data_IF_671842892067
#
_entry.id   IF_671842892067
#
_cell.length_a   1.000
_cell.length_b   1.000
_cell.length_c   1.000
_cell.angle_alpha   90.00
_cell.angle_beta   90.00
_cell.angle_gamma   90.00
#
_symmetry.space_group_name_H-M   'P 1'
#
loop_
_entity.id
_entity.type
_entity.pdbx_description
1 polymer ?
#
# COMPACT_ATOMS: atom_id res chain seq x y z
N UNK A 1 -14.69 -55.18 -30.21
CA UNK A 1 -13.73 -53.42 -29.90
C UNK A 1 -15.10 -52.61 -29.63
N UNK A 2 -15.54 -52.47 -27.97
CA UNK A 2 -15.78 -51.03 -27.73
C UNK A 2 -14.84 -50.30 -27.39
N UNK A 3 -15.07 -49.05 -27.97
CA UNK A 3 -14.45 -47.67 -27.64
C UNK A 3 -14.95 -46.98 -26.20
N UNK A 4 -14.09 -47.31 -25.19
CA UNK A 4 -14.78 -46.47 -24.31
C UNK A 4 -14.20 -44.91 -24.29
N UNK A 5 -15.27 -44.42 -24.12
CA UNK A 5 -15.75 -42.61 -24.27
C UNK A 5 -15.14 -42.16 -22.49
N UNK A 6 -14.07 -41.89 -22.16
CA UNK A 6 -13.86 -41.09 -21.45
C UNK A 6 -14.64 -39.62 -21.28
N UNK A 7 -15.37 -39.40 -19.94
CA UNK A 7 -15.96 -38.41 -19.60
C UNK A 7 -15.03 -37.43 -19.54
N UNK A 8 -15.58 -35.75 -19.39
CA UNK A 8 -14.60 -34.56 -19.25
C UNK A 8 -14.74 -34.66 -17.54
N UNK A 9 -13.48 -34.44 -17.41
CA UNK A 9 -13.32 -34.37 -15.87
C UNK A 9 -14.13 -32.67 -15.62
N UNK A 10 -14.92 -32.87 -14.85
CA UNK A 10 -15.76 -31.74 -14.39
C UNK A 10 -14.36 -30.90 -13.53
N UNK A 11 -13.76 -29.98 -13.58
CA UNK A 11 -13.10 -28.92 -12.93
C UNK A 11 -13.89 -27.97 -11.83
N UNK A 12 -14.37 -28.66 -10.51
CA UNK A 12 -14.90 -27.84 -9.58
C UNK A 12 -14.04 -26.53 -9.67
N UNK A 13 -14.86 -25.11 -9.87
CA UNK A 13 -14.55 -24.22 -9.16
C UNK A 13 -14.50 -23.81 -7.91
N UNK A 14 -13.94 -23.85 -7.07
CA UNK A 14 -12.95 -23.70 -5.97
C UNK A 14 -13.15 -22.48 -5.51
N UNK A 15 -14.22 -22.07 -5.15
CA UNK A 15 -14.58 -20.66 -4.70
C UNK A 15 -13.94 -20.03 -3.25
N UNK A 16 -12.75 -19.72 -3.62
CA UNK A 16 -11.87 -19.55 -2.39
C UNK A 16 -12.98 -18.57 -1.51
N UNK A 17 -13.43 -19.44 -0.64
CA UNK A 17 -13.84 -18.63 0.48
C UNK A 17 -12.86 -18.16 1.25
N UNK A 18 -12.27 -16.74 1.23
CA UNK A 18 -11.71 -16.18 2.11
C UNK A 18 -12.33 -16.03 3.68
N UNK A 19 -11.90 -16.85 4.30
CA UNK A 19 -12.31 -17.02 5.77
C UNK A 19 -12.76 -15.77 5.95
N UNK A 20 -14.06 -15.34 5.85
CA UNK A 20 -14.72 -14.03 6.32
C UNK A 20 -14.35 -14.18 8.17
N UNK A 21 -13.09 -14.14 8.30
CA UNK A 21 -12.26 -14.10 9.66
C UNK A 21 -12.47 -12.14 10.14
N UNK A 22 -13.41 -11.84 9.84
CA UNK A 22 -13.94 -10.30 10.44
C UNK A 22 -14.40 -10.30 11.58
N UNK A 23 -13.74 -10.44 12.93
CA UNK A 23 -14.06 -9.70 14.13
C UNK A 23 -14.24 -8.60 13.30
N UNK A 24 -15.17 -7.74 13.96
CA UNK A 24 -15.38 -6.39 14.02
C UNK A 24 -14.75 -5.49 14.69
N UNK A 25 -13.06 -5.77 14.90
CA UNK A 25 -12.51 -4.97 15.92
C UNK A 25 -12.42 -3.66 15.56
N UNK A 26 -12.69 -2.70 16.38
CA UNK A 26 -12.84 -1.38 16.38
C UNK A 26 -11.40 -0.79 16.15
N UNK A 27 -9.89 -1.77 16.24
CA UNK A 27 -8.98 -1.69 16.08
C UNK A 27 -8.60 -2.77 15.44
N UNK A 28 -7.46 -2.00 14.58
CA UNK A 28 -6.78 -3.00 14.44
C UNK A 28 -5.22 -2.10 13.81
N UNK A 29 -4.43 -2.55 14.83
CA UNK A 29 -3.17 -1.93 15.26
C UNK A 29 -2.25 -3.21 16.54
N UNK A 30 -1.33 -3.95 15.75
CA UNK A 30 -0.40 -4.23 16.79
C UNK A 30 0.73 -3.83 17.36
N UNK A 31 0.63 -2.58 18.45
CA UNK A 31 2.41 -1.95 18.91
C UNK A 31 3.49 -3.02 18.62
N UNK A 32 3.06 -3.78 19.33
CA UNK A 32 4.13 -4.69 19.45
C UNK A 32 5.29 -5.21 18.01
N UNK A 33 4.65 -4.57 16.80
CA UNK A 33 5.38 -4.31 15.55
C UNK A 33 6.32 -3.83 15.30
N UNK A 34 6.51 -2.24 16.13
CA UNK A 34 7.19 -1.81 16.55
C UNK A 34 8.60 -2.60 16.68
N UNK A 35 8.22 -3.49 17.77
CA UNK A 35 9.76 -4.06 18.57
C UNK A 35 10.28 -5.00 17.67
N UNK A 36 9.58 -5.57 16.34
CA UNK A 36 9.89 -6.96 16.01
C UNK A 36 11.19 -6.62 15.08
N UNK A 37 12.62 -7.39 15.51
CA UNK A 37 13.33 -7.84 15.04
C UNK A 37 14.03 -7.67 13.71
N UNK A 38 14.83 -6.52 13.44
CA UNK A 38 14.85 -6.21 11.94
C UNK A 38 13.75 -5.10 11.04
N UNK A 39 12.89 -5.14 11.59
CA UNK A 39 12.01 -3.83 11.00
C UNK A 39 12.56 -2.77 11.38
N UNK A 40 12.88 -1.76 10.22
CA UNK A 40 13.15 -0.29 10.64
C UNK A 40 12.22 0.86 9.71
N UNK A 41 12.14 1.52 10.52
CA UNK A 41 11.19 2.20 9.90
C UNK A 41 11.48 3.51 9.45
N UNK A 42 13.08 4.11 9.48
CA UNK A 42 13.92 5.25 10.14
C UNK A 42 13.87 5.21 8.24
N UNK A 43 13.97 6.16 7.33
CA UNK A 43 14.07 6.85 5.99
C UNK A 43 15.20 7.70 5.80
N UNK A 44 15.83 7.08 5.62
CA UNK A 44 17.38 7.96 5.66
C UNK A 44 17.64 8.82 4.34
N UNK A 45 16.55 8.97 3.58
CA UNK A 45 16.10 9.49 2.36
C UNK A 45 17.16 10.58 1.94
N UNK A 46 17.25 11.96 3.01
CA UNK A 46 18.03 12.79 2.93
C UNK A 46 19.10 12.57 2.45
N UNK A 47 19.46 11.32 3.19
CA UNK A 47 21.46 10.73 2.83
C UNK A 47 21.27 10.04 1.02
N UNK A 48 20.31 10.09 0.63
CA UNK A 48 20.35 9.38 -0.74
C UNK A 48 20.10 10.25 -1.94
N UNK A 49 20.82 11.62 -1.79
CA UNK A 49 21.10 12.83 -2.49
C UNK A 49 20.94 12.41 -4.24
N UNK A 50 21.78 11.66 -4.53
CA UNK A 50 22.03 10.67 -5.95
C UNK A 50 20.74 10.41 -6.38
N UNK A 51 19.51 10.16 -5.76
CA UNK A 51 18.15 9.61 -6.22
C UNK A 51 17.30 11.00 -6.50
N UNK A 52 18.09 11.87 -5.71
CA UNK A 52 16.90 12.90 -6.32
C UNK A 52 17.20 13.71 -7.28
N UNK A 53 16.10 14.28 -8.14
CA UNK A 53 16.34 15.86 -9.27
C UNK A 53 15.91 16.72 -8.44
N UNK A 54 15.46 18.01 -9.07
CA UNK A 54 15.90 19.42 -8.35
C UNK A 54 14.75 19.45 -7.07
N UNK A 55 13.94 18.89 -6.97
CA UNK A 55 12.77 18.77 -6.33
C UNK A 55 12.37 17.99 -5.10
N UNK A 56 13.20 17.25 -4.78
CA UNK A 56 13.80 16.48 -3.53
C UNK A 56 12.88 15.33 -2.86
N UNK A 57 11.52 15.11 -3.64
CA UNK A 57 10.40 14.53 -3.07
C UNK A 57 10.23 13.11 -3.75
N UNK A 58 11.05 12.50 -4.85
CA UNK A 58 10.55 11.23 -5.54
C UNK A 58 10.70 10.22 -5.17
N UNK A 59 11.03 9.27 -3.52
CA UNK A 59 10.82 8.52 -3.25
C UNK A 59 10.48 7.90 -2.81
N UNK A 60 8.70 8.43 -2.62
CA UNK A 60 7.50 8.10 -1.78
C UNK A 60 7.20 6.52 -2.24
N UNK A 61 6.77 6.21 -3.52
CA UNK A 61 6.88 4.65 -4.03
C UNK A 61 7.88 3.71 -3.53
N UNK A 62 9.19 3.63 -3.73
CA UNK A 62 10.35 2.73 -3.41
C UNK A 62 10.78 2.86 -1.92
N UNK A 63 10.48 3.89 -1.18
CA UNK A 63 10.37 3.85 0.29
C UNK A 63 9.17 3.20 0.88
N UNK A 64 8.01 3.45 0.09
CA UNK A 64 7.02 2.85 1.02
C UNK A 64 6.67 1.53 0.60
N UNK A 65 7.79 0.53 -0.40
CA UNK A 65 7.70 -0.43 -0.57
C UNK A 65 8.76 -0.93 0.05
N UNK A 66 10.06 -0.55 0.18
CA UNK A 66 10.67 -1.07 1.18
C UNK A 66 10.24 -1.18 2.79
N UNK A 67 9.12 -0.24 3.04
CA UNK A 67 8.76 -0.06 4.82
C UNK A 67 7.51 -1.17 4.25
N UNK A 68 6.89 -1.64 3.38
CA UNK A 68 5.66 -3.18 3.38
C UNK A 68 6.55 -3.73 3.65
N UNK A 69 7.63 -4.70 2.69
CA UNK A 69 7.65 -5.11 2.11
C UNK A 69 8.85 -5.71 3.30
N UNK A 70 9.71 -5.27 4.13
CA UNK A 70 10.28 -5.08 5.37
C UNK A 70 9.14 -6.07 6.60
N UNK A 71 8.26 -5.13 6.65
CA UNK A 71 6.86 -5.44 7.39
C UNK A 71 6.71 -7.04 7.01
N UNK A 72 6.12 -7.51 5.46
CA UNK A 72 5.85 -8.93 5.31
C UNK A 72 7.04 -9.71 5.37
N UNK A 73 7.78 -9.21 5.91
CA UNK A 73 9.19 -10.53 5.98
C UNK A 73 9.44 -10.86 7.63
N UNK A 74 9.30 -9.43 8.36
CA UNK A 74 9.41 -9.50 9.93
C UNK A 74 8.26 -9.82 10.67
N UNK A 75 7.06 -8.78 10.10
CA UNK A 75 5.71 -9.16 11.02
C UNK A 75 4.92 -9.74 10.59
N UNK A 76 4.74 -10.45 9.51
CA UNK A 76 3.76 -11.19 8.75
C UNK A 76 4.18 -12.79 8.65
N UNK A 77 5.39 -12.74 8.00
CA UNK A 77 6.23 -14.42 8.02
C UNK A 77 6.11 -14.67 6.31
N UNK A 78 6.55 -13.16 5.73
CA UNK A 78 6.96 -13.87 4.56
C UNK A 78 8.46 -13.92 4.67
N UNK A 79 9.01 -15.13 5.15
CA UNK A 79 10.16 -15.41 5.27
C UNK A 79 10.83 -15.52 3.58
N UNK A 80 10.34 -15.98 3.07
CA UNK A 80 11.30 -15.92 2.13
C UNK A 80 11.66 -15.14 0.51
N UNK A 81 11.14 -13.20 1.11
CA UNK A 81 11.17 -12.73 0.47
C UNK A 81 12.88 -12.11 0.22
N UNK A 82 12.60 -12.25 -1.03
CA UNK A 82 14.33 -12.21 -1.47
C UNK A 82 15.14 -10.77 -0.99
N UNK A 83 16.30 -11.06 -0.29
CA UNK A 83 17.45 -9.97 -0.37
C UNK A 83 17.54 -9.56 -1.67
N UNK A 84 18.02 -8.35 -1.40
CA UNK A 84 18.12 -7.67 -3.09
C UNK A 84 19.56 -8.23 -3.54
N UNK A 85 19.80 -9.36 -4.15
CA UNK A 85 20.62 -10.44 -4.27
C UNK A 85 21.99 -9.69 -5.24
N UNK A 86 21.38 -8.36 -6.00
CA UNK A 86 22.18 -7.70 -7.37
C UNK A 86 22.75 -6.74 -7.06
N UNK A 87 22.79 -6.25 -5.55
CA UNK A 87 23.75 -5.46 -4.70
C UNK A 87 24.90 -6.46 -4.39
N UNK A 88 26.25 -6.28 -4.72
CA UNK A 88 27.50 -7.55 -4.46
C UNK A 88 27.67 -6.82 -3.31
N UNK A 89 27.10 -7.13 -1.86
CA UNK A 89 27.26 -6.81 -1.06
C UNK A 89 28.01 -7.86 -0.11
N UNK A 90 29.33 -8.66 -0.63
CA UNK A 90 30.09 -9.79 -0.06
C UNK A 90 29.51 -10.73 0.88
N UNK A 91 28.45 -10.95 0.74
CA UNK A 91 27.80 -11.66 1.59
C UNK A 91 27.36 -10.55 3.00
N UNK A 92 26.97 -9.45 2.64
CA UNK A 92 26.64 -8.41 4.00
C UNK A 92 25.46 -8.69 3.86
N UNK A 93 24.40 -8.57 4.65
CA UNK A 93 23.03 -7.93 4.63
C UNK A 93 22.20 -6.64 4.04
N UNK A 94 21.66 -6.08 3.27
CA UNK A 94 21.26 -5.08 2.66
C UNK A 94 21.03 -4.33 3.74
N UNK A 95 21.59 -3.08 3.62
CA UNK A 95 20.40 -2.18 4.29
C UNK A 95 19.30 -1.47 4.10
N UNK A 96 18.63 -0.46 4.44
CA UNK A 96 17.62 0.38 3.92
C UNK A 96 17.70 0.48 2.41
N UNK A 97 18.89 1.26 2.54
CA UNK A 97 18.82 2.54 1.49
C UNK A 97 19.46 1.46 0.28
N UNK A 98 20.24 0.30 0.39
CA UNK A 98 20.11 -0.29 -0.87
C UNK A 98 18.77 -0.86 -1.43
N UNK A 99 18.00 -1.28 -0.36
CA UNK A 99 16.31 -1.80 -0.77
C UNK A 99 15.73 -0.64 -1.54
N UNK A 100 15.88 0.38 -0.98
CA UNK A 100 15.26 1.92 -1.54
C UNK A 100 16.10 1.99 -3.26
N UNK A 101 17.30 2.01 -3.05
CA UNK A 101 17.70 1.88 -4.48
C UNK A 101 17.80 0.91 -5.66
N UNK A 102 16.95 -0.06 -4.77
CA UNK A 102 16.44 -1.36 -5.68
C UNK A 102 15.28 -1.29 -6.21
N UNK A 103 14.20 -0.73 -5.56
CA UNK A 103 13.27 -0.30 -5.87
C UNK A 103 12.67 0.71 -6.50
N UNK A 104 14.16 1.78 -6.37
CA UNK A 104 13.80 3.22 -7.33
C UNK A 104 14.48 2.27 -8.78
N UNK A 105 15.19 1.63 -9.01
CA UNK A 105 15.28 0.93 -10.53
C UNK A 105 13.93 0.11 -10.87
N UNK A 106 13.69 -0.69 -9.73
CA UNK A 106 12.83 -2.18 -9.85
C UNK A 106 11.26 -1.13 -10.42
N UNK A 107 11.40 -0.27 -9.67
CA UNK A 107 9.64 0.49 -9.80
C UNK A 107 9.88 1.77 -10.86
N UNK A 108 10.87 1.41 -11.83
CA UNK A 108 10.94 2.20 -12.86
C UNK A 108 10.72 3.95 -12.67
N UNK A 109 11.38 4.32 -11.35
CA UNK A 109 11.08 6.09 -10.70
C UNK A 109 11.89 6.50 -11.21
N UNK A 110 11.07 7.84 -11.50
CA UNK A 110 11.76 9.29 -12.08
C UNK A 110 12.18 9.75 -11.09
N UNK A 111 13.36 10.63 -11.19
CA UNK A 111 14.13 11.30 -10.18
C UNK A 111 13.45 12.87 -9.98
N UNK A 112 12.50 13.16 -11.30
CA UNK A 112 11.85 14.31 -10.92
C UNK A 112 10.33 14.05 -10.80
N UNK A 113 9.41 13.19 -11.69
CA UNK A 113 8.21 12.70 -11.51
C UNK A 113 7.83 11.94 -10.55
N UNK A 114 8.77 10.94 -10.38
CA UNK A 114 8.24 9.75 -8.72
C UNK A 114 8.16 8.43 -9.74
N UNK A 115 7.06 7.59 -9.40
CA UNK A 115 6.73 6.59 -9.24
C UNK A 115 5.38 6.31 -9.90
N UNK A 116 5.06 5.70 -10.96
CA UNK A 116 3.34 5.34 -11.57
C UNK A 116 3.05 4.69 -10.81
N UNK A 117 1.59 4.71 -10.41
CA UNK A 117 0.91 3.02 -10.10
C UNK A 117 0.60 2.61 -10.83
N UNK A 118 0.49 2.37 -11.48
CA UNK A 118 1.08 1.05 -12.31
C UNK A 118 2.83 0.47 -12.46
N UNK A 119 3.30 1.24 -12.33
CA UNK A 119 4.75 0.79 -11.85
C UNK A 119 4.72 0.24 -10.80
N UNK A 120 4.89 1.13 -9.65
CA UNK A 120 4.66 0.00 -8.18
C UNK A 120 4.08 -1.50 -8.25
N UNK A 121 2.85 -1.05 -8.81
CA UNK A 121 2.37 -2.71 -8.69
C UNK A 121 2.75 -3.33 -9.34
N UNK A 122 3.06 -3.22 -10.63
CA UNK A 122 3.99 -4.29 -11.22
C UNK A 122 5.66 -4.81 -10.63
N UNK A 123 6.22 -3.41 -9.72
CA UNK A 123 7.33 -3.88 -9.31
C UNK A 123 7.02 -4.39 -7.83
N UNK A 124 5.79 -4.23 -7.21
CA UNK A 124 6.00 -5.27 -6.00
C UNK A 124 5.55 -6.98 -6.36
N UNK A 125 4.87 -6.87 -7.65
CA UNK A 125 4.02 -8.43 -8.29
C UNK A 125 5.44 -9.13 -8.39
N UNK A 126 6.34 -8.18 -9.14
CA UNK A 126 7.67 -9.34 -9.74
C UNK A 126 8.49 -9.25 -8.51
N UNK A 127 8.59 -8.54 -7.67
CA UNK A 127 9.24 -8.53 -6.39
C UNK A 127 9.30 -10.15 -5.45
N UNK A 128 7.62 -10.18 -5.11
CA UNK A 128 6.77 -11.00 -4.47
C UNK A 128 7.10 -12.46 -5.57
N UNK A 129 6.98 -12.56 -7.04
CA UNK A 129 7.08 -13.48 -7.63
C UNK A 129 8.43 -14.01 -7.44
N UNK A 130 9.55 -13.20 -7.73
CA UNK A 130 11.18 -13.48 -7.85
C UNK A 130 11.54 -13.83 -6.20
N UNK A 131 10.69 -13.94 -5.43
CA UNK A 131 10.99 -14.26 -4.01
C UNK A 131 10.38 -15.47 -3.58
N UNK A 132 9.56 -16.01 -5.31
CA UNK A 132 9.21 -17.82 -4.88
C UNK A 132 7.89 -17.73 -4.44
N UNK A 133 7.16 -17.02 -4.06
CA UNK A 133 5.76 -16.77 -3.95
C UNK A 133 4.95 -16.96 -5.15
N UNK A 134 3.54 -17.02 -5.59
CA UNK A 134 2.58 -16.65 -6.51
C UNK A 134 2.36 -14.90 -6.25
N UNK A 135 1.99 -14.87 -7.64
CA UNK A 135 1.82 -13.62 -8.12
C UNK A 135 0.17 -13.25 -6.71
N UNK A 136 0.77 -12.61 -5.83
CA UNK A 136 0.12 -12.24 -4.87
C UNK A 136 -0.35 -10.19 -4.39
N UNK A 137 0.44 -9.28 -5.24
CA UNK A 137 0.41 -7.71 -5.54
C UNK A 137 -0.90 -7.71 -5.54
N UNK A 138 -1.66 -7.17 -5.56
CA UNK A 138 -3.11 -6.36 -5.99
C UNK A 138 -3.10 -4.67 -5.63
N UNK A 139 -4.18 -4.26 -6.20
CA UNK A 139 -4.86 -2.85 -6.17
C UNK A 139 -6.42 -2.87 -5.84
N UNK A 140 -6.79 -2.23 -5.39
CA UNK A 140 -8.29 -2.01 -5.05
C UNK A 140 -8.84 -0.22 -5.10
N UNK A 141 -9.53 0.24 -5.70
CA UNK A 141 -9.30 1.66 -6.51
C UNK A 141 -10.02 1.97 -7.65
N UNK A 142 -10.02 3.36 -7.89
CA UNK A 142 -10.31 3.52 -9.46
C UNK A 142 -8.81 3.25 -10.34
N UNK A 143 -8.23 2.96 -10.21
CA UNK A 143 -7.23 2.66 -10.96
C UNK A 143 -6.43 1.49 -10.99
N UNK A 144 -7.80 0.45 -9.88
CA UNK A 144 -6.93 -1.25 -10.33
C UNK A 144 -7.18 -1.76 -11.52
N UNK A 145 -5.77 -2.79 -11.61
CA UNK A 145 -5.27 -3.19 -13.20
C UNK A 145 -5.78 -4.57 -13.08
N UNK A 146 -5.79 -5.08 -11.88
CA UNK A 146 -5.63 -6.99 -11.48
C UNK A 146 -6.91 -6.77 -10.17
N UNK A 147 -6.63 -8.78 -10.32
CA UNK A 147 -7.61 -9.02 -9.09
C UNK A 147 -6.93 -10.35 -8.87
N UNK A 148 -7.59 -10.91 -7.68
CA UNK A 148 -7.45 -12.34 -7.11
C UNK A 148 -7.69 -13.43 -7.93
N UNK A 149 -7.57 -14.56 -8.43
CA UNK A 149 -7.72 -15.83 -9.10
C UNK A 149 -9.52 -16.10 -8.59
N UNK A 150 -10.48 -15.96 -9.50
CA UNK A 150 -11.92 -16.03 -8.69
C UNK A 150 -12.64 -14.62 -8.88
N UNK A 151 -11.99 -13.73 -8.98
CA UNK A 151 -12.47 -12.35 -8.17
C UNK A 151 -12.81 -11.66 -9.55
N UNK A 152 -13.72 -10.87 -10.26
CA UNK A 152 -14.16 -10.22 -10.77
C UNK A 152 -12.92 -8.74 -10.71
N UNK A 153 -12.34 -8.46 -12.09
CA UNK A 153 -11.63 -6.70 -11.83
C UNK A 153 -12.34 -5.79 -11.18
N UNK A 154 -13.77 -5.77 -11.68
CA UNK A 154 -14.62 -4.65 -11.03
C UNK A 154 -15.21 -4.49 -10.06
N UNK A 155 -14.69 -5.96 -9.03
CA UNK A 155 -14.72 -5.81 -7.40
C UNK A 155 -13.70 -5.07 -6.62
N UNK A 156 -12.55 -5.37 -7.68
CA UNK A 156 -11.59 -4.41 -7.17
C UNK A 156 -11.35 -2.87 -7.65
N UNK A 157 -12.32 -2.97 -8.65
CA UNK A 157 -12.16 -1.37 -9.61
C UNK A 157 -13.54 -0.46 -9.36
N UNK A 158 -13.34 0.04 -7.50
CA UNK A 158 -14.40 1.30 -7.32
C UNK A 158 -13.65 1.90 -6.54
N UNK A 159 -14.56 2.72 -6.40
CA UNK A 159 -14.28 4.05 -5.37
C UNK A 159 -14.22 3.48 -4.11
N UNK A 160 -12.84 4.07 -3.65
CA UNK A 160 -12.46 3.26 -1.99
C UNK A 160 -13.39 3.86 -1.04
N UNK A 161 -13.98 2.26 -0.31
CA UNK A 161 -14.82 2.34 0.81
C UNK A 161 -13.67 2.55 2.49
N UNK A 162 -14.19 2.67 3.49
CA UNK A 162 -13.46 2.80 4.98
C UNK A 162 -13.65 1.16 4.94
N UNK A 163 -14.39 0.53 4.59
CA UNK A 163 -14.79 -1.25 4.52
C UNK A 163 -13.55 -1.52 3.46
N UNK A 164 -13.05 -0.86 3.04
CA UNK A 164 -12.13 -1.64 1.89
C UNK A 164 -10.81 -1.26 3.06
N UNK A 165 -10.38 -0.33 3.14
CA UNK A 165 -9.34 -0.22 3.84
C UNK A 165 -8.91 -0.67 5.29
N UNK A 166 -10.49 -1.10 6.46
CA UNK A 166 -10.32 -2.29 7.37
C UNK A 166 -10.15 -3.04 6.89
N UNK A 167 -10.58 -3.75 5.52
CA UNK A 167 -10.33 -5.51 5.57
C UNK A 167 -9.12 -5.98 4.98
N UNK A 168 -8.15 -4.39 4.34
CA UNK A 168 -6.84 -5.08 4.05
C UNK A 168 -6.14 -4.86 4.80
N UNK A 169 -5.96 -3.74 5.82
CA UNK A 169 -5.22 -3.50 7.14
C UNK A 169 -5.48 -4.74 8.60
N UNK A 170 -7.01 -4.96 8.49
CA UNK A 170 -7.45 -6.13 9.24
C UNK A 170 -6.76 -7.46 9.00
N UNK A 171 -6.77 -7.79 7.76
CA UNK A 171 -6.14 -9.01 7.18
C UNK A 171 -4.58 -8.90 7.82
N UNK A 172 -3.71 -7.88 8.38
CA UNK A 172 -2.50 -7.83 8.49
C UNK A 172 -1.21 -8.61 7.27
N UNK A 173 -1.95 -7.45 6.04
CA UNK A 173 -1.20 -7.59 4.89
C UNK A 173 -0.43 -6.13 4.87
N UNK A 174 0.67 -6.42 3.95
CA UNK A 174 1.11 -4.66 3.36
C UNK A 174 0.21 -4.43 3.13
N UNK A 175 -0.17 -2.85 3.58
CA UNK A 175 -0.96 -2.01 2.61
C UNK A 175 -0.72 -0.74 2.72
N UNK A 176 -0.45 -0.34 1.12
CA UNK A 176 0.32 1.21 0.84
C UNK A 176 -0.72 2.09 0.22
N UNK A 177 -1.35 2.63 0.27
CA UNK A 177 -2.36 3.75 0.12
C UNK A 177 -1.62 5.33 -1.13
N UNK A 178 -2.45 5.03 -1.92
CA UNK A 178 -2.35 5.68 -3.25
C UNK A 178 -3.08 7.15 -2.77
N UNK A 179 -2.24 8.30 -2.90
CA UNK A 179 -3.15 9.64 -2.94
C UNK A 179 -2.57 10.79 -4.07
N UNK A 180 -3.62 11.27 -4.50
CA UNK A 180 -3.14 12.20 -4.97
C UNK A 180 -3.53 13.53 -4.21
N UNK A 181 -2.61 14.80 -4.45
CA UNK A 181 -2.56 16.36 -4.48
C UNK A 181 -3.28 17.36 -5.34
N UNK A 182 -4.51 17.60 -4.74
CA UNK A 182 -5.01 18.79 -5.59
C UNK A 182 -5.24 20.17 -5.13
N UNK A 183 -4.92 21.17 -6.22
CA UNK A 183 -5.28 22.65 -6.13
C UNK A 183 -6.66 23.14 -6.28
N UNK A 184 -7.27 24.24 -5.80
CA UNK A 184 -8.87 24.67 -5.67
C UNK A 184 -8.59 25.52 -6.77
N UNK A 185 -9.88 25.65 -7.73
CA UNK A 185 -9.89 26.76 -8.75
C UNK A 185 -11.04 27.46 -8.39
N UNK A 186 -11.38 28.70 -7.90
CA UNK A 186 -11.64 29.19 -6.78
C UNK A 186 -13.39 29.84 -8.01
N UNK A 187 -12.72 29.79 -9.38
CA UNK A 187 -13.33 30.41 -10.34
C UNK A 187 -14.56 29.22 -10.65
N UNK A 188 -14.38 28.01 -11.29
CA UNK A 188 -14.73 26.82 -11.93
C UNK A 188 -15.24 25.69 -10.17
N UNK A 189 -15.06 26.24 -9.12
CA UNK A 189 -14.90 25.10 -7.68
C UNK A 189 -14.63 23.91 -8.59
N UNK A 190 -13.85 23.63 -8.50
CA UNK A 190 -13.35 22.25 -9.22
C UNK A 190 -11.41 22.16 -8.46
N UNK A 191 -11.68 20.85 -7.92
CA UNK A 191 -10.18 20.69 -7.92
C UNK A 191 -9.28 19.66 -9.02
N UNK A 192 -8.85 19.97 -8.91
CA UNK A 192 -6.94 19.52 -10.19
C UNK A 192 -5.95 18.81 -9.37
N UNK A 193 -5.70 18.09 -10.11
CA UNK A 193 -4.97 17.26 -9.36
C UNK A 193 -3.58 17.30 -9.93
N UNK A 194 -1.99 17.58 -8.57
CA UNK A 194 -1.24 18.18 -9.27
C UNK A 194 0.05 17.43 -8.76
N UNK A 195 -0.08 16.32 -8.19
CA UNK A 195 0.69 15.24 -7.43
C UNK A 195 0.00 14.18 -7.22
N UNK A 196 1.01 13.52 -6.22
CA UNK A 196 0.66 12.39 -5.53
C UNK A 196 1.61 11.85 -4.81
N UNK A 197 1.54 10.77 -3.70
CA UNK A 197 2.32 10.18 -2.50
C UNK A 197 1.81 9.05 -2.46
N UNK A 198 3.10 8.19 -1.69
CA UNK A 198 2.60 6.71 -1.22
C UNK A 198 2.72 6.57 0.16
N UNK A 199 2.09 6.30 0.95
CA UNK A 199 2.21 5.76 2.25
C UNK A 199 2.33 4.72 2.84
N UNK A 200 2.31 3.57 3.91
CA UNK A 200 1.61 2.85 4.43
C UNK A 200 1.04 2.54 5.45
N UNK A 201 0.07 2.31 5.40
CA UNK A 201 -0.88 1.91 6.47
C UNK A 201 -0.84 0.37 7.19
N UNK A 202 -0.35 0.35 8.43
CA UNK A 202 -0.37 -0.60 9.64
C UNK A 202 -1.36 -0.90 10.47
N UNK A 203 -2.24 0.07 10.87
CA UNK A 203 -3.26 0.19 11.59
C UNK A 203 -4.64 0.96 11.69
N UNK A 204 -5.20 0.82 12.05
CA UNK A 204 -6.51 2.04 12.14
C UNK A 204 -6.89 1.71 13.73
N UNK A 205 -7.60 2.95 13.78
CA UNK A 205 -8.89 3.15 15.30
C UNK A 205 -10.00 3.19 14.19
N UNK A 206 -11.15 2.74 15.00
CA UNK A 206 -12.51 3.11 13.81
C UNK A 206 -13.61 2.59 15.39
N UNK A 207 -14.50 4.00 15.12
CA UNK A 207 -15.62 3.79 15.83
C UNK A 207 -16.67 3.36 15.02
N UNK A 208 -17.59 2.24 15.60
CA UNK A 208 -19.02 2.28 14.99
C UNK A 208 -20.12 2.82 13.88
N UNK A 209 -20.02 4.52 15.45
CA UNK A 209 -21.12 5.49 15.31
C UNK A 209 -20.26 6.28 13.89
N UNK A 210 -18.84 6.24 13.38
CA UNK A 210 -18.48 6.64 12.38
C UNK A 210 -18.97 6.50 11.20
N UNK A 211 -19.49 4.67 10.95
CA UNK A 211 -19.67 4.57 10.07
C UNK A 211 -18.89 4.65 8.57
N UNK A 212 -19.21 4.67 7.38
CA UNK A 212 -18.43 5.23 6.35
C UNK A 212 -17.13 5.70 6.65
N UNK A 213 -18.07 7.26 6.76
CA UNK A 213 -17.59 8.13 6.81
C UNK A 213 -16.03 8.54 7.21
N UNK A 214 -15.62 7.79 8.15
CA UNK A 214 -14.36 8.39 9.01
C UNK A 214 -13.50 7.19 9.34
N UNK A 215 -12.28 7.08 9.51
CA UNK A 215 -11.53 6.21 10.02
C UNK A 215 -9.93 7.03 10.18
N UNK A 216 -9.52 6.45 11.65
CA UNK A 216 -7.86 7.31 12.00
C UNK A 216 -6.89 6.30 11.51
N UNK A 217 -5.94 6.30 10.53
CA UNK A 217 -5.08 5.53 9.95
C UNK A 217 -3.48 5.76 11.00
N UNK A 218 -2.97 4.62 11.39
CA UNK A 218 -1.61 4.51 11.49
C UNK A 218 -0.71 4.33 10.73
N UNK A 219 -0.28 5.29 10.11
CA UNK A 219 0.64 5.97 9.14
C UNK A 219 2.35 5.94 9.24
N UNK A 220 3.01 5.66 8.15
CA UNK A 220 4.69 5.47 8.41
C UNK A 220 4.52 6.17 6.99
N UNK A 221 5.49 7.31 6.52
CA UNK A 221 5.84 7.18 5.30
C UNK A 221 4.95 8.54 5.21
N UNK A 222 4.34 9.35 6.19
CA UNK A 222 2.86 10.39 5.51
C UNK A 222 3.80 11.96 5.60
N UNK A 223 5.24 12.00 4.59
CA UNK A 223 5.67 12.85 4.69
C UNK A 223 6.64 13.94 5.75
N UNK A 224 6.52 12.77 6.75
CA UNK A 224 6.68 13.03 7.99
C UNK A 224 8.14 13.12 8.07
N UNK A 225 9.23 14.22 8.97
CA UNK A 225 10.76 13.43 9.14
C UNK A 225 10.64 12.57 10.51
N UNK A 226 11.15 11.15 9.97
CA UNK A 226 11.31 9.87 11.73
C UNK A 226 12.59 10.10 11.90
N UNK A 227 13.70 11.27 11.06
CA UNK A 227 15.11 11.69 11.99
C UNK A 227 15.04 11.65 13.56
N UNK A 228 15.74 10.51 13.72
CA UNK A 228 15.54 10.56 15.45
C UNK A 228 14.63 10.70 16.45
N UNK A 229 13.36 10.02 15.86
CA UNK A 229 12.69 9.16 16.57
C UNK A 229 12.59 8.28 17.52
N UNK A 230 11.97 8.23 18.41
CA UNK A 230 12.08 6.98 19.37
C UNK A 230 11.26 5.96 18.95
N UNK A 231 11.60 4.67 18.79
CA UNK A 231 10.86 3.46 17.91
C UNK A 231 9.62 3.54 18.55
N UNK A 232 9.09 3.52 19.57
CA UNK A 232 7.29 3.70 19.97
C UNK A 232 6.71 5.31 18.91
N UNK A 233 7.52 5.99 18.88
CA UNK A 233 6.68 7.02 17.73
C UNK A 233 6.68 7.19 16.27
N UNK A 234 7.06 5.94 15.90
CA UNK A 234 7.54 5.67 14.38
C UNK A 234 6.04 5.58 13.27
N UNK A 235 5.16 6.04 13.99
CA UNK A 235 3.86 5.95 13.54
C UNK A 235 2.83 7.37 13.57
N UNK A 236 2.28 7.56 12.87
CA UNK A 236 1.49 8.82 12.50
C UNK A 236 -0.17 8.32 12.33
N UNK A 237 -0.67 9.22 13.56
CA UNK A 237 -2.58 9.03 13.33
C UNK A 237 -2.83 9.75 12.15
N UNK A 238 -3.28 9.56 11.31
CA UNK A 238 -3.52 10.38 9.94
C UNK A 238 -5.07 10.07 9.55
N UNK A 239 -5.95 11.26 9.64
CA UNK A 239 -7.69 10.80 9.73
C UNK A 239 -7.70 10.76 8.34
N UNK A 240 -8.35 10.01 8.32
CA UNK A 240 -9.17 9.96 6.43
C UNK A 240 -10.95 9.81 6.77
N UNK A 241 -11.73 11.23 6.25
CA UNK A 241 -12.81 11.43 6.44
C UNK A 241 -13.49 11.58 5.11
N UNK A 242 -14.81 11.48 5.21
CA UNK A 242 -15.36 11.99 3.82
C UNK A 242 -15.11 13.52 2.96
N UNK A 243 -15.64 13.67 2.35
CA UNK A 243 -15.50 14.83 1.58
C UNK A 243 -16.60 15.84 2.31
N UNK A 244 -15.66 16.77 1.87
CA UNK A 244 -16.74 17.82 2.83
C UNK A 244 -17.60 18.18 1.68
N UNK A 245 -18.90 18.30 1.91
CA UNK A 245 -20.44 19.03 1.39
C UNK A 245 -20.08 20.28 1.24
N UNK A 246 -18.93 21.06 0.57
CA UNK A 246 -18.97 22.37 0.92
C UNK A 246 -19.30 23.41 -0.71
N UNK A 247 -20.13 22.07 -1.73
CA UNK A 247 -20.22 22.95 -3.13
C UNK A 247 -19.08 22.99 -3.94
N UNK A 248 -18.28 22.34 -3.75
CA UNK A 248 -16.70 21.71 -4.59
C UNK A 248 -17.29 21.02 -5.37
N UNK A 249 -16.23 20.62 -6.25
CA UNK A 249 -16.68 19.42 -7.55
C UNK A 249 -15.51 18.79 -7.39
N UNK A 250 -15.07 17.66 -6.63
CA UNK A 250 -14.06 16.75 -6.73
C UNK A 250 -13.89 15.56 -7.59
N UNK A 251 -12.79 15.11 -8.13
CA UNK A 251 -12.80 14.20 -8.72
C UNK A 251 -13.59 12.54 -8.59
N UNK A 252 -14.39 12.41 -9.22
CA UNK A 252 -15.43 11.10 -9.20
C UNK A 252 -14.79 10.26 -8.81
N UNK A 253 -13.66 9.90 -8.75
CA UNK A 253 -12.53 8.71 -8.14
C UNK A 253 -12.19 8.77 -7.10
N UNK A 254 -12.46 9.65 -6.31
CA UNK A 254 -12.25 10.00 -4.68
C UNK A 254 -13.41 10.19 -3.62
N UNK A 255 -13.35 9.82 -2.72
CA UNK A 255 -14.40 10.19 -1.82
C UNK A 255 -13.96 10.41 -0.14
N UNK A 256 -12.64 10.29 -0.05
CA UNK A 256 -12.05 10.60 1.12
C UNK A 256 -11.21 11.68 1.32
N UNK A 257 -10.68 12.64 1.95
CA UNK A 257 -9.47 13.62 2.48
C UNK A 257 -8.68 12.91 3.50
N UNK A 258 -7.90 12.99 3.15
CA UNK A 258 -6.30 13.11 4.43
C UNK A 258 -6.68 13.99 5.38
N UNK A 259 -6.46 14.23 6.59
CA UNK A 259 -5.68 15.14 7.29
C UNK A 259 -5.23 14.66 8.57
N UNK A 260 -3.74 15.50 9.28
CA UNK A 260 -2.72 15.12 10.19
C UNK A 260 -1.88 15.49 10.17
N UNK A 261 -0.39 14.92 10.43
CA UNK A 261 0.61 14.78 10.25
C UNK A 261 1.16 14.54 8.89
N UNK A 262 1.82 15.52 8.37
CA UNK A 262 2.35 15.77 6.52
C UNK A 262 1.45 15.21 5.55
N UNK A 263 0.26 15.83 5.89
CA UNK A 263 -0.98 16.23 5.39
C UNK A 263 -2.28 17.34 5.95
N UNK A 264 -1.03 18.46 6.55
CA UNK A 264 -2.19 19.37 6.89
C UNK A 264 -1.19 20.61 5.48
N UNK A 265 -1.30 20.45 4.18
CA UNK A 265 -1.18 21.28 3.24
C UNK A 265 -2.29 22.13 2.78
N UNK A 266 -1.64 23.36 1.74
CA UNK A 266 -2.71 24.04 0.97
C UNK A 266 -3.38 23.20 0.57
N UNK A 267 -2.95 22.25 -0.36
CA UNK A 267 -3.35 21.65 -1.56
C UNK A 267 -4.44 20.16 -0.32
N UNK A 268 -5.50 19.86 -1.00
CA UNK A 268 -6.74 18.76 -0.51
C UNK A 268 -5.72 17.46 -1.17
N UNK A 269 -5.34 16.67 0.11
CA UNK A 269 -4.86 15.31 0.05
C UNK A 269 -6.26 14.35 -0.44
N UNK A 270 -5.93 13.86 -1.85
CA UNK A 270 -7.30 12.67 -1.77
C UNK A 270 -7.01 11.17 -1.62
N UNK A 271 -7.60 10.62 -1.15
CA UNK A 271 -7.47 8.89 -0.96
C UNK A 271 -7.99 8.53 -2.69
N UNK A 272 -7.12 7.90 -3.25
CA UNK A 272 -7.26 7.05 -4.50
C UNK A 272 -7.03 5.70 -4.51
N UNK A 273 -5.79 5.24 -4.22
CA UNK A 273 -6.01 3.84 -4.06
C UNK A 273 -5.70 3.11 -3.01
N UNK A 274 -5.58 1.47 -3.07
CA UNK A 274 -4.82 0.62 -1.76
C UNK A 274 -4.10 -0.52 -2.82
N UNK A 275 -3.06 -0.29 -2.57
CA UNK A 275 -2.36 -1.64 -3.26
C UNK A 275 -1.60 -2.48 -2.08
N UNK A 276 -1.89 -3.69 -2.31
CA UNK A 276 -1.60 -5.09 -1.07
C UNK A 276 -1.17 -5.96 -1.42
N UNK A 277 -0.27 -6.89 -0.76
CA UNK A 277 -0.17 -7.88 -0.80
C UNK A 277 -0.72 -8.94 -0.23
N UNK A 278 -1.19 -9.67 -0.70
CA UNK A 278 -1.89 -11.07 0.23
C UNK A 278 -0.51 -12.37 0.65
N UNK A 279 -0.61 -13.00 2.07
CA UNK A 279 0.11 -13.91 1.97
C UNK A 279 -0.62 -15.24 1.07
N UNK A 280 -0.45 -15.94 0.45
CA UNK A 280 -0.43 -17.18 -0.31
C UNK A 280 -1.85 -17.58 0.06
N UNK A 281 -2.63 -17.76 -0.95
CA UNK A 281 -4.01 -19.19 -0.42
C UNK A 281 -3.66 -20.00 0.71
N UNK A 282 -4.57 -20.46 1.58
CA UNK A 282 -3.80 -21.45 2.76
C UNK A 282 -3.16 -22.49 1.75
N UNK A 283 -2.16 -22.82 2.23
CA UNK A 283 -1.65 -24.11 2.05
C UNK A 283 -2.54 -25.30 1.97
N UNK A 284 -2.85 -26.06 1.72
CA UNK A 284 -3.57 -27.59 1.73
C UNK A 284 -2.57 -28.42 2.00
N UNK A 285 -2.72 -28.76 3.51
CA UNK A 285 -1.63 -29.56 4.17
C UNK A 285 -2.42 -31.30 3.48
#
# INVERSE_FOLDING_TARGET
MLKSVRAPALFGILVLAIPLLASHAAHAFDESINFQPGLNLYTEVEQMTDLFGAHGSQLCGPVSITHGMTYLKYGVGFKSLAEVKDLDHDGKADTYRDKIRYFFSACNTDRNTGTHYQDVQNCMQSYVEQSGYKAYSYMVGPHAINSPEGVPLETMKHVLTVKDVRTYVGARVLVLMGVGWYDYNATTRTYTRIGGHFFNVYGYDYDTAWGESHITLKAVNSLVNYAGRARQDMYDSVEMSALPQDGSTYPVETQFVLTGPGFSFTQKTLVEDLFFVLPTAPDPL
#
